data_IF_006057236435
#
_entry.id   IF_006057236435
#
_cell.length_a   1.000
_cell.length_b   1.000
_cell.length_c   1.000
_cell.angle_alpha   90.00
_cell.angle_beta   90.00
_cell.angle_gamma   90.00
#
_symmetry.space_group_name_H-M   'P 1'
#
loop_
_entity.id
_entity.type
_entity.pdbx_description
1 polymer ?
#
# COMPACT_ATOMS: atom_id res chain seq x y z
N UNK A 1 42.32 4.76 -44.97
CA UNK A 1 41.90 4.19 -43.58
C UNK A 1 40.96 5.17 -43.03
N UNK A 2 39.53 3.81 -43.10
CA UNK A 2 38.36 4.47 -42.73
C UNK A 2 38.20 3.71 -41.35
N UNK A 3 37.98 4.84 -40.60
CA UNK A 3 37.32 4.37 -39.00
C UNK A 3 35.72 4.42 -39.04
N UNK A 4 34.87 3.13 -39.43
CA UNK A 4 33.60 3.39 -38.77
C UNK A 4 33.51 3.19 -37.44
N UNK A 5 33.20 3.79 -36.97
CA UNK A 5 32.33 4.19 -35.72
C UNK A 5 30.86 3.13 -35.80
N UNK A 6 30.69 2.14 -35.69
CA UNK A 6 29.53 1.51 -35.00
C UNK A 6 29.47 1.92 -34.23
N UNK A 7 28.08 2.96 -33.52
CA UNK A 7 27.81 3.47 -32.02
C UNK A 7 26.57 2.26 -31.98
N UNK A 8 26.68 1.07 -31.00
CA UNK A 8 25.59 0.61 -30.33
C UNK A 8 24.49 1.45 -29.94
N UNK A 9 23.27 2.13 -30.41
CA UNK A 9 22.65 2.25 -29.83
C UNK A 9 21.41 0.87 -29.47
N UNK A 10 21.79 0.56 -27.93
CA UNK A 10 20.79 -0.21 -27.63
C UNK A 10 19.82 0.39 -27.13
N UNK A 11 18.16 0.14 -28.08
CA UNK A 11 16.83 0.65 -27.31
C UNK A 11 16.80 0.53 -26.28
N UNK A 12 16.62 1.53 -25.60
CA UNK A 12 15.92 1.37 -24.18
C UNK A 12 14.43 0.73 -24.42
N UNK A 13 14.32 -0.89 -24.16
CA UNK A 13 13.08 -1.67 -23.85
C UNK A 13 12.59 -0.84 -22.67
N UNK A 14 11.55 0.62 -23.04
CA UNK A 14 10.87 1.61 -22.09
C UNK A 14 9.63 0.04 -22.00
N UNK A 15 9.38 -0.93 -20.63
CA UNK A 15 8.80 -1.71 -20.92
C UNK A 15 7.35 -0.87 -19.81
N UNK A 16 6.47 -0.27 -20.85
CA UNK A 16 5.31 0.27 -20.71
C UNK A 16 4.69 -0.65 -19.41
N UNK A 17 5.01 -0.71 -18.45
CA UNK A 17 4.12 -1.41 -17.59
C UNK A 17 2.99 -1.43 -17.87
N UNK A 18 2.20 -2.57 -18.26
CA UNK A 18 0.95 -2.59 -18.06
C UNK A 18 -0.05 -2.21 -17.49
N UNK A 19 -0.97 -1.63 -17.08
CA UNK A 19 -2.15 -1.21 -15.72
C UNK A 19 -2.43 -2.38 -15.11
N UNK A 20 -2.42 -2.60 -13.99
CA UNK A 20 -2.73 -3.61 -13.57
C UNK A 20 -3.98 -3.89 -13.00
N UNK A 21 -5.03 -4.88 -13.89
CA UNK A 21 -6.08 -5.05 -13.77
C UNK A 21 -6.90 -6.21 -12.38
N UNK A 22 -6.11 -6.97 -12.29
CA UNK A 22 -6.12 -8.17 -10.88
C UNK A 22 -5.36 -7.64 -9.80
N UNK A 23 -6.15 -8.14 -8.78
CA UNK A 23 -5.02 -7.57 -7.43
C UNK A 23 -5.94 -8.57 -6.12
N UNK A 24 -5.44 -9.88 -5.92
CA UNK A 24 -6.09 -11.24 -5.06
C UNK A 24 -5.20 -10.73 -3.61
N UNK A 25 -5.90 -10.22 -2.53
CA UNK A 25 -5.25 -10.25 -1.68
C UNK A 25 -4.65 -11.19 -1.02
N UNK A 26 -2.89 -11.41 -0.57
CA UNK A 26 -2.11 -12.26 -0.21
C UNK A 26 -1.65 -12.35 1.39
N UNK A 27 -2.22 -12.44 2.51
CA UNK A 27 -1.86 -12.72 3.69
C UNK A 27 -0.70 -12.81 3.99
N UNK A 28 0.18 -13.42 3.53
CA UNK A 28 1.81 -13.83 3.86
C UNK A 28 2.48 -13.12 3.36
N UNK A 29 2.34 -12.27 2.26
CA UNK A 29 3.05 -11.00 1.77
C UNK A 29 2.40 -9.67 2.63
N UNK A 30 1.58 -9.63 3.18
CA UNK A 30 0.35 -8.60 3.23
C UNK A 30 0.23 -7.57 1.79
N UNK A 31 -0.12 -8.23 1.16
CA UNK A 31 0.21 -7.63 -0.25
C UNK A 31 -0.71 -8.12 -1.42
N UNK A 32 -0.82 -8.37 -2.48
CA UNK A 32 -1.41 -9.03 -3.46
C UNK A 32 -0.60 -9.54 -4.58
N UNK A 33 -1.46 -10.81 -4.92
CA UNK A 33 -1.01 -11.46 -6.34
C UNK A 33 -1.82 -10.66 -7.22
N UNK A 34 -0.93 -10.34 -8.53
CA UNK A 34 -1.37 -9.32 -9.70
C UNK A 34 -1.32 -10.33 -11.11
N UNK A 35 -1.45 -9.95 -12.14
CA UNK A 35 -1.27 -10.89 -13.29
C UNK A 35 0.15 -10.66 -13.55
N UNK A 36 1.12 -9.43 -12.90
CA UNK A 36 2.53 -8.50 -13.37
C UNK A 36 3.27 -8.99 -12.20
N UNK A 37 2.45 -10.01 -11.41
CA UNK A 37 4.12 -10.55 -10.10
C UNK A 37 3.25 -10.09 -8.65
N UNK A 38 4.09 -10.03 -7.66
CA UNK A 38 3.87 -9.64 -6.49
C UNK A 38 3.63 -8.23 -5.63
N UNK A 39 3.43 -7.81 -5.23
CA UNK A 39 3.20 -6.70 -4.41
C UNK A 39 3.48 -7.17 -3.25
N UNK A 40 4.14 -7.23 -2.42
CA UNK A 40 4.60 -7.74 -0.87
C UNK A 40 5.19 -6.40 0.14
N UNK A 41 4.53 -6.10 0.76
CA UNK A 41 4.95 -5.47 1.69
C UNK A 41 5.28 -5.99 3.22
N UNK A 42 5.72 -7.26 2.96
CA UNK A 42 6.18 -8.28 4.17
C UNK A 42 7.30 -7.70 4.97
N UNK A 43 8.33 -7.08 4.03
CA UNK A 43 9.27 -6.26 4.25
C UNK A 43 9.09 -5.17 5.59
N UNK A 44 7.35 -4.71 6.00
CA UNK A 44 7.18 -4.34 7.02
C UNK A 44 6.32 -4.92 7.94
N UNK A 45 6.24 -5.95 8.01
CA UNK A 45 6.17 -6.78 9.22
C UNK A 45 6.72 -6.58 10.70
N UNK A 46 5.63 -6.05 11.55
CA UNK A 46 6.00 -5.33 12.93
C UNK A 46 6.37 -4.31 12.54
N UNK A 47 6.26 -3.42 11.43
CA UNK A 47 6.39 -1.97 11.73
C UNK A 47 5.51 -0.90 11.15
N UNK A 48 5.10 0.24 11.32
CA UNK A 48 4.08 0.94 11.05
C UNK A 48 4.72 2.41 10.71
N UNK A 49 3.98 2.40 9.64
CA UNK A 49 3.57 4.14 8.67
C UNK A 49 2.88 4.83 9.52
N UNK A 50 3.57 5.80 9.95
CA UNK A 50 2.64 7.09 10.35
C UNK A 50 1.90 8.16 9.23
N UNK A 51 1.11 8.92 9.65
CA UNK A 51 0.93 10.57 8.14
C UNK A 51 0.07 10.84 9.18
N UNK A 52 0.32 12.51 8.94
CA UNK A 52 -0.62 13.33 9.96
C UNK A 52 -1.57 13.67 9.13
N UNK A 53 -2.37 14.00 9.59
CA UNK A 53 -3.76 14.72 9.06
C UNK A 53 -3.26 16.35 9.17
N UNK A 54 -2.89 16.79 7.60
CA UNK A 54 -2.33 18.74 7.64
C UNK A 54 -3.73 19.48 8.11
N UNK A 55 -4.54 19.35 8.26
CA UNK A 55 -5.77 20.14 8.19
C UNK A 55 -6.43 19.63 9.91
N UNK A 56 -5.33 18.91 10.89
CA UNK A 56 -5.82 18.79 11.98
C UNK A 56 -5.51 18.16 12.85
N UNK A 57 -5.44 17.82 14.04
CA UNK A 57 -4.02 17.41 14.90
C UNK A 57 -4.38 15.91 15.24
N UNK A 58 -4.75 15.30 14.38
CA UNK A 58 -4.91 13.49 14.01
C UNK A 58 -3.64 12.98 13.08
N UNK A 59 -3.28 12.02 13.69
CA UNK A 59 -2.21 11.02 13.63
C UNK A 59 -2.54 9.77 12.71
N UNK A 60 -2.48 9.55 11.81
CA UNK A 60 -2.94 7.87 11.55
C UNK A 60 -1.48 7.04 11.42
N UNK A 61 -1.90 5.93 11.93
CA UNK A 61 -1.09 4.82 11.68
C UNK A 61 -1.65 3.74 10.96
N UNK A 62 -0.39 3.15 10.53
CA UNK A 62 -0.65 1.35 9.24
C UNK A 62 0.34 0.83 9.34
N UNK A 63 0.15 -0.86 10.17
CA UNK A 63 1.21 -1.61 10.09
C UNK A 63 -0.06 -2.89 8.77
N UNK A 64 0.78 -2.95 7.52
CA UNK A 64 0.64 -3.40 6.88
C UNK A 64 0.14 -5.43 6.89
N UNK A 65 0.90 -5.45 7.81
CA UNK A 65 1.10 -7.30 7.48
C UNK A 65 -0.03 -7.26 9.34
N UNK A 66 0.33 -6.68 10.46
CA UNK A 66 -0.17 -6.74 11.71
C UNK A 66 -0.71 -5.71 12.45
N UNK A 67 -2.25 -6.59 13.08
CA UNK A 67 -2.81 -5.48 13.95
C UNK A 67 -2.14 -4.84 15.17
N UNK A 68 -2.23 -3.47 15.05
CA UNK A 68 -1.61 -3.19 16.36
C UNK A 68 -2.45 -2.81 17.47
N UNK A 69 -2.24 -2.31 19.45
CA UNK A 69 -2.61 -2.43 20.55
C UNK A 69 -1.84 -1.12 19.99
N UNK A 70 -2.84 -0.01 20.63
CA UNK A 70 -2.63 1.22 21.35
C UNK A 70 -4.74 1.85 22.27
N UNK A 71 -3.89 2.18 23.27
CA UNK A 71 -4.90 2.67 24.20
C UNK A 71 -6.29 1.58 24.33
N UNK A 72 -7.43 2.16 23.95
CA UNK A 72 -8.31 0.94 24.27
C UNK A 72 -8.22 0.12 23.20
N UNK A 73 -7.69 0.57 21.92
CA UNK A 73 -8.05 -0.23 20.29
C UNK A 73 -7.05 -1.18 20.90
N UNK A 74 -7.55 -2.61 20.75
CA UNK A 74 -6.77 -4.01 20.70
C UNK A 74 -6.10 -4.89 19.67
N UNK A 75 -6.92 -4.54 18.21
CA UNK A 75 -6.78 -4.99 17.57
C UNK A 75 -6.60 -4.17 15.89
N UNK A 76 -5.98 -3.27 15.03
CA UNK A 76 -6.14 -2.65 14.16
C UNK A 76 -5.21 -2.31 13.65
N UNK A 77 -4.90 -2.45 12.11
CA UNK A 77 -3.82 -2.40 11.32
C UNK A 77 -4.00 -0.76 10.83
N UNK A 78 -5.36 -0.56 10.64
CA UNK A 78 -4.98 1.19 10.81
C UNK A 78 -5.63 1.96 11.70
N UNK A 79 -4.84 2.75 12.90
CA UNK A 79 -5.27 3.48 13.61
C UNK A 79 -5.70 4.88 13.24
N UNK A 80 -6.42 5.75 13.56
CA UNK A 80 -6.67 7.47 14.16
C UNK A 80 -6.12 7.41 15.56
N UNK A 81 -4.96 8.60 15.98
CA UNK A 81 -4.57 8.51 17.16
C UNK A 81 -5.00 10.08 17.38
N UNK A 82 -5.97 10.46 17.82
CA UNK A 82 -6.41 12.30 18.05
C UNK A 82 -5.79 12.56 19.54
N UNK A 83 -5.69 13.80 19.94
CA UNK A 83 -5.75 14.24 21.62
C UNK A 83 -6.35 13.65 22.69
N UNK A 84 -7.74 13.20 22.12
CA UNK A 84 -8.79 12.73 22.71
C UNK A 84 -8.70 11.53 22.79
N UNK A 85 -8.85 10.59 21.92
CA UNK A 85 -9.49 9.25 21.83
C UNK A 85 -8.23 8.75 20.53
N UNK A 86 -8.53 7.46 20.64
CA UNK A 86 -7.76 6.21 19.86
C UNK A 86 -9.09 5.31 19.06
N UNK A 87 -9.09 5.42 17.54
CA UNK A 87 -10.22 4.71 16.44
C UNK A 87 -9.42 4.06 16.01
N UNK A 88 -10.12 2.89 16.38
CA UNK A 88 -10.15 1.53 15.24
C UNK A 88 -10.63 1.86 13.88
N UNK A 89 -9.59 2.13 12.50
CA UNK A 89 -9.95 2.40 11.57
C UNK A 89 -9.50 1.32 10.09
N UNK A 90 -9.34 0.48 10.80
CA UNK A 90 -9.34 -1.28 9.43
C UNK A 90 -8.59 -1.81 11.03
N UNK A 91 -8.67 -3.33 10.02
CA UNK A 91 -8.01 -4.51 10.92
C UNK A 91 -7.48 -5.65 9.96
N UNK A 92 -6.46 -6.18 10.06
CA UNK A 92 -5.46 -7.34 9.33
C UNK A 92 -6.76 -8.05 8.41
N UNK A 93 -7.69 -8.76 9.47
CA UNK A 93 -8.05 -9.36 8.67
C UNK A 93 -9.99 -8.84 7.88
N UNK A 94 -9.60 -7.98 8.18
CA UNK A 94 -10.66 -7.20 6.97
C UNK A 94 -10.41 -6.83 6.12
N UNK A 95 -8.90 -7.25 5.54
CA UNK A 95 -8.00 -6.39 4.06
C UNK A 95 -8.89 -7.31 3.35
N UNK A 96 -9.38 -6.09 2.12
CA UNK A 96 -9.75 -6.69 0.73
C UNK A 96 -8.84 -5.36 -0.22
N UNK A 97 -9.01 -6.18 -1.60
CA UNK A 97 -8.44 -5.57 -2.12
C UNK A 97 -9.04 -5.45 -3.30
N UNK A 98 -8.63 -4.01 -4.45
CA UNK A 98 -9.39 -3.92 -5.54
C UNK A 98 -8.23 -3.28 -6.55
N UNK A 99 -8.41 -3.26 -7.98
CA UNK A 99 -8.15 -2.24 -9.07
C UNK A 99 -8.85 -1.13 -9.42
N UNK A 100 -7.80 0.25 -8.95
CA UNK A 100 -8.55 1.21 -9.54
C UNK A 100 -7.84 1.88 -10.63
N UNK A 101 -8.06 2.35 -12.01
CA UNK A 101 -7.45 3.01 -12.67
C UNK A 101 -5.73 2.70 -12.84
N UNK A 102 -5.63 0.92 -12.83
CA UNK A 102 -4.23 0.77 -12.94
C UNK A 102 -3.19 0.64 -11.34
N UNK A 103 -4.75 1.39 -10.66
CA UNK A 103 -3.39 1.14 -8.89
C UNK A 103 -4.17 0.36 -8.33
N UNK A 104 -4.06 -0.14 -7.24
CA UNK A 104 -4.02 -1.50 -6.00
C UNK A 104 -4.63 -0.15 -5.20
N UNK A 105 -5.97 -0.62 -4.95
CA UNK A 105 -6.74 -0.80 -3.64
C UNK A 105 -6.30 -1.55 -2.40
N UNK A 106 -5.81 -1.29 -1.14
CA UNK A 106 -6.26 -1.94 0.02
C UNK A 106 -7.68 -1.06 0.94
N UNK A 107 -8.13 -1.93 1.07
CA UNK A 107 -9.86 -2.08 1.96
C UNK A 107 -9.72 -2.24 3.28
N UNK A 108 -9.72 -1.50 4.26
CA UNK A 108 -9.78 -2.19 5.69
C UNK A 108 -10.49 -1.26 6.22
N UNK A 109 -11.14 -2.42 7.14
CA UNK A 109 -12.72 -1.76 7.86
C UNK A 109 -12.52 -2.04 9.36
N UNK A 110 -12.63 -0.91 10.04
CA UNK A 110 -12.41 -1.09 11.71
C UNK A 110 -13.85 -1.88 11.90
N UNK A 111 -13.65 -2.52 13.86
CA UNK A 111 -14.68 -3.00 14.27
C UNK A 111 -15.60 -2.40 14.51
N UNK A 112 -16.99 -2.61 15.33
CA UNK A 112 -17.97 -1.72 15.99
C UNK A 112 -18.71 -1.10 15.80
N UNK A 113 -19.62 -0.59 16.21
CA UNK A 113 -21.06 -0.05 15.82
C UNK A 113 -21.25 1.30 14.59
N UNK A 114 -20.20 1.60 14.19
CA UNK A 114 -19.80 2.80 13.21
C UNK A 114 -18.91 2.51 13.13
N UNK A 115 -17.94 1.69 12.08
CA UNK A 115 -16.91 1.02 11.52
C UNK A 115 -16.97 2.07 10.84
N UNK A 116 -14.89 2.51 11.07
CA UNK A 116 -14.40 3.34 9.94
C UNK A 116 -14.06 2.38 8.57
N UNK A 117 -13.52 3.02 7.41
CA UNK A 117 -13.10 2.15 6.54
C UNK A 117 -11.72 3.20 5.98
N UNK A 118 -10.56 2.35 6.00
CA UNK A 118 -9.24 2.97 5.25
C UNK A 118 -9.35 2.11 4.04
N UNK A 119 -8.76 3.31 2.75
CA UNK A 119 -8.36 3.12 1.66
C UNK A 119 -7.00 3.14 1.06
N UNK A 120 -6.12 2.64 1.00
CA UNK A 120 -5.05 3.08 0.73
C UNK A 120 -4.03 2.20 -0.87
N UNK A 121 -4.26 3.77 -1.71
CA UNK A 121 -4.12 3.66 -2.82
C UNK A 121 -2.27 3.37 -3.00
N UNK A 122 -2.29 1.95 -3.51
CA UNK A 122 -0.70 1.95 -3.78
C UNK A 122 -0.07 2.30 -4.87
N UNK A 123 0.83 2.90 -5.08
CA UNK A 123 1.30 3.25 -6.36
C UNK A 123 2.66 3.06 -6.85
N UNK A 124 2.81 2.31 -7.33
CA UNK A 124 4.02 2.45 -8.29
C UNK A 124 5.12 2.91 -8.69
N UNK A 125 5.96 3.27 -7.77
CA UNK A 125 7.36 4.14 -7.99
C UNK A 125 8.19 3.06 -8.27
N UNK A 126 8.81 2.68 -9.33
CA UNK A 126 10.16 1.60 -9.04
C UNK A 126 11.15 2.53 -8.37
N UNK A 127 12.12 1.93 -8.00
CA UNK A 127 13.23 2.42 -7.15
C UNK A 127 12.96 4.06 -6.36
N UNK A 128 11.68 3.87 -6.30
CA UNK A 128 11.66 5.10 -4.51
C UNK A 128 11.61 4.48 -3.88
N UNK A 129 11.86 4.99 -2.43
CA UNK A 129 11.68 4.76 -1.18
C UNK A 129 9.98 4.82 -0.54
N UNK A 130 9.35 4.04 -0.42
CA UNK A 130 7.84 4.04 -0.03
C UNK A 130 7.50 5.35 0.70
N UNK A 131 6.39 6.14 0.54
CA UNK A 131 5.90 7.46 1.35
C UNK A 131 4.84 6.98 1.47
N UNK A 132 3.93 7.06 2.83
CA UNK A 132 2.61 6.93 2.88
C UNK A 132 2.27 8.22 3.95
N UNK A 133 1.34 8.58 2.96
CA UNK A 133 0.53 9.94 2.81
C UNK A 133 -1.01 9.78 3.64
N UNK A 134 -1.32 10.43 4.66
CA UNK A 134 -2.85 10.92 4.54
C UNK A 134 -3.12 11.94 3.39
N UNK A 135 -4.30 11.48 2.29
CA UNK A 135 -4.65 12.52 1.80
C UNK A 135 -6.31 13.47 2.00
N UNK A 136 -7.27 12.64 2.35
CA UNK A 136 -8.35 13.30 2.75
C UNK A 136 -9.45 12.16 4.12
N UNK A 137 -10.43 13.02 4.05
CA UNK A 137 -11.48 12.13 4.59
C UNK A 137 -12.99 12.00 3.53
N UNK A 138 -12.63 11.28 3.24
CA UNK A 138 -14.09 11.41 1.69
C UNK A 138 -15.43 11.23 2.39
N UNK A 139 -16.30 11.19 3.05
CA UNK A 139 -17.18 10.76 3.63
C UNK A 139 -16.66 10.75 5.48
N UNK A 140 -17.61 10.75 6.05
CA UNK A 140 -16.99 10.45 7.84
C UNK A 140 -16.99 9.50 8.29
N UNK A 141 -16.15 9.69 8.25
CA UNK A 141 -15.68 7.81 9.01
C UNK A 141 -15.01 7.02 7.46
N UNK A 142 -14.28 7.40 6.53
CA UNK A 142 -14.16 7.11 5.21
C UNK A 142 -12.19 8.12 4.87
N UNK A 143 -11.29 7.40 5.28
CA UNK A 143 -10.31 7.80 5.17
C UNK A 143 -9.48 7.47 4.04
N UNK A 144 -9.29 8.42 3.09
CA UNK A 144 -7.98 8.02 1.51
C UNK A 144 -6.72 8.61 2.16
N UNK A 145 -5.96 7.31 1.85
CA UNK A 145 -3.91 7.21 2.43
C UNK A 145 -3.76 6.76 0.88
N UNK A 146 -1.99 6.93 0.44
CA UNK A 146 -1.58 6.96 -0.59
C UNK A 146 -0.08 6.02 0.09
N UNK A 147 -0.18 4.84 -0.53
CA UNK A 147 1.28 4.32 -0.26
C UNK A 147 2.05 4.48 -1.46
N UNK A 148 3.58 5.43 -2.10
CA UNK A 148 3.87 5.76 -3.13
C UNK A 148 5.04 5.20 -2.98
N UNK A 149 5.67 3.91 -4.03
CA UNK A 149 6.84 3.47 -3.62
C UNK A 149 7.40 1.92 -4.51
N UNK A 150 8.22 1.92 -4.28
CA UNK A 150 8.90 0.15 -5.12
C UNK A 150 8.51 -0.69 -4.42
N UNK A 151 7.37 -0.99 -3.03
CA UNK A 151 6.83 -1.92 -2.70
C UNK A 151 5.81 -1.87 -3.76
N UNK A 152 5.06 -0.90 -3.94
CA UNK A 152 3.72 -1.05 -4.65
C UNK A 152 3.96 -1.42 -5.97
N UNK A 153 4.96 -1.49 -6.28
CA UNK A 153 4.98 -2.28 -7.99
C UNK A 153 5.11 -3.98 -7.41
N UNK A 154 4.47 -3.93 -8.53
CA UNK A 154 4.64 -5.85 -9.02
C UNK A 154 6.22 -6.30 -9.12
N UNK A 155 6.32 -7.42 -8.72
CA UNK A 155 7.72 -8.06 -8.66
C UNK A 155 8.00 -9.59 -9.22
N UNK A 156 8.24 -10.40 -10.36
CA UNK A 156 8.07 -11.46 -10.80
C UNK A 156 8.53 -12.42 -9.32
N UNK A 157 7.49 -13.40 -9.48
CA UNK A 157 7.68 -14.31 -8.02
C UNK A 157 8.35 -15.47 -8.33
N UNK A 158 9.80 -15.17 -7.66
CA UNK A 158 11.01 -15.97 -7.50
C UNK A 158 10.56 -17.70 -6.65
N UNK A 159 9.07 -18.21 -7.81
CA UNK A 159 9.00 -19.40 -7.10
C UNK A 159 9.64 -19.81 -8.39
N UNK A 160 11.07 -20.04 -7.87
CA UNK A 160 11.93 -21.25 -8.73
C UNK A 160 11.55 -22.09 -9.47
N UNK A 161 12.00 -22.39 -10.86
CA UNK A 161 11.55 -23.32 -11.39
C UNK A 161 12.54 -24.81 -11.04
N UNK A 162 12.01 -25.19 -10.10
CA UNK A 162 12.97 -26.59 -9.74
C UNK A 162 11.86 -28.02 -10.15
#
# INVERSE_FOLDING_TARGET
MTLLLTSLISPLASASSEAITQCIYNERVCGCDTEDGVISLEKYRGKTFSAADPDSSRMFHWSPCDDITMGAVTASCVLEVSPVETYNCGTHKSVRTSVRSGEVLFHMTGNGYRPKLSLINCVCEPQKPDVFKFHMEGLPGVFVFGLNGDSCCPKANNATVS
#
